data_IF_265558479301
#
_entry.id   IF_265558479301
#
_cell.length_a   1.000
_cell.length_b   1.000
_cell.length_c   1.000
_cell.angle_alpha   90.00
_cell.angle_beta   90.00
_cell.angle_gamma   90.00
#
_symmetry.space_group_name_H-M   'P 1'
#
loop_
_entity.id
_entity.type
_entity.pdbx_description
1 polymer ?
#
# COMPACT_ATOMS: atom_id res chain seq x y z
N UNK A 1 -11.30 -8.21 -0.85
CA UNK A 1 -11.29 -6.96 -1.01
C UNK A 1 -10.71 -6.34 -2.33
N UNK A 2 -11.09 -5.73 -2.54
CA UNK A 2 -10.07 -5.12 -4.25
C UNK A 2 -9.21 -4.14 -3.36
N UNK A 3 -7.77 -4.19 -4.24
CA UNK A 3 -6.46 -3.83 -3.70
C UNK A 3 -7.22 -2.30 -3.58
N UNK A 4 -7.65 -1.59 -4.37
CA UNK A 4 -7.85 -0.52 -3.79
C UNK A 4 -8.42 0.22 -2.91
N UNK A 5 -8.99 -0.83 -1.92
CA UNK A 5 -10.16 -0.44 -0.74
C UNK A 5 -8.63 -0.46 0.31
N UNK A 6 -7.66 -1.22 0.01
CA UNK A 6 -6.73 -1.88 0.79
C UNK A 6 -5.79 -0.29 0.92
N UNK A 7 -5.60 0.60 0.05
CA UNK A 7 -4.36 1.22 -0.26
C UNK A 7 -5.44 2.44 0.07
N UNK A 8 -6.83 2.59 0.02
CA UNK A 8 -7.52 4.20 0.69
C UNK A 8 -7.12 3.75 2.48
N UNK A 9 -7.05 2.58 2.70
CA UNK A 9 -7.04 2.27 4.05
C UNK A 9 -5.80 2.60 4.86
N UNK A 10 -4.56 2.15 3.80
CA UNK A 10 -3.24 2.43 4.34
C UNK A 10 -2.61 3.88 4.04
N UNK A 11 -3.58 4.65 3.11
CA UNK A 11 -3.43 6.04 2.71
C UNK A 11 -3.92 7.12 3.60
N UNK A 12 -4.78 6.34 4.18
CA UNK A 12 -5.63 7.29 5.38
C UNK A 12 -5.01 6.89 7.11
N UNK A 13 -4.90 5.66 7.46
CA UNK A 13 -3.76 5.39 8.08
C UNK A 13 -2.64 6.10 8.25
N UNK A 14 -1.81 5.93 7.43
CA UNK A 14 -0.27 6.85 7.00
C UNK A 14 -0.81 8.44 7.57
N UNK A 15 -1.83 9.09 6.67
CA UNK A 15 -1.83 10.58 7.15
C UNK A 15 -2.30 10.50 8.63
N UNK A 16 -3.09 9.88 8.93
CA UNK A 16 -3.41 9.98 10.40
C UNK A 16 -2.24 9.72 11.49
N UNK A 17 -1.36 8.83 11.27
CA UNK A 17 -0.26 8.74 11.87
C UNK A 17 0.99 9.92 11.85
N UNK A 18 1.23 10.17 10.42
CA UNK A 18 1.69 11.09 10.36
C UNK A 18 1.27 12.57 10.85
N UNK A 19 0.02 13.40 10.73
CA UNK A 19 -0.12 14.32 11.26
C UNK A 19 -0.27 14.21 12.72
N UNK A 20 -0.39 12.96 13.35
CA UNK A 20 -0.61 12.79 14.99
C UNK A 20 1.46 12.85 15.23
N UNK A 21 1.83 12.26 14.71
CA UNK A 21 3.45 12.52 14.89
C UNK A 21 3.99 13.57 14.86
N UNK A 22 4.28 14.59 13.94
CA UNK A 22 3.62 16.37 13.97
C UNK A 22 3.23 16.32 14.80
N UNK A 23 1.91 17.01 15.52
CA UNK A 23 1.58 17.07 16.13
C UNK A 23 1.73 17.12 17.67
N UNK A 24 2.33 16.05 18.24
CA UNK A 24 2.54 15.66 19.37
C UNK A 24 4.50 15.78 19.43
N UNK A 25 4.86 16.06 17.96
CA UNK A 25 6.37 16.19 17.83
C UNK A 25 7.23 14.48 18.28
N UNK A 26 6.35 13.81 18.41
CA UNK A 26 6.53 12.37 18.44
C UNK A 26 6.91 11.44 17.16
N UNK A 27 8.54 10.83 17.16
CA UNK A 27 9.44 10.81 16.15
C UNK A 27 8.53 9.48 15.91
N UNK A 28 7.98 8.22 17.04
CA UNK A 28 7.42 7.17 16.61
C UNK A 28 5.85 6.81 15.33
N UNK A 29 5.25 7.99 16.18
CA UNK A 29 3.73 7.82 15.45
C UNK A 29 4.73 8.67 13.78
N UNK A 30 5.09 9.19 13.68
CA UNK A 30 5.72 9.69 12.33
C UNK A 30 6.69 8.82 11.71
N UNK A 31 7.47 7.68 11.99
CA UNK A 31 7.82 7.16 11.40
C UNK A 31 6.87 5.50 11.21
N UNK A 32 6.11 5.69 12.05
CA UNK A 32 5.00 4.46 12.01
C UNK A 32 3.61 5.11 10.59
N UNK A 33 3.89 6.28 10.53
CA UNK A 33 2.87 6.75 9.36
C UNK A 33 3.85 6.50 7.86
N UNK A 34 5.31 6.78 8.22
CA UNK A 34 6.19 6.48 6.85
C UNK A 34 6.03 4.68 6.80
N UNK A 35 6.71 4.23 7.43
CA UNK A 35 5.97 2.53 7.82
C UNK A 35 4.77 2.23 7.22
N UNK A 36 3.94 2.32 7.10
CA UNK A 36 2.57 1.79 6.66
C UNK A 36 2.29 2.63 5.30
N UNK A 37 2.47 3.77 4.70
CA UNK A 37 2.63 4.41 3.54
C UNK A 37 3.78 3.67 2.95
N UNK A 38 5.18 3.01 3.04
CA UNK A 38 5.62 2.06 2.41
C UNK A 38 5.28 0.95 2.43
N UNK A 39 4.53 0.39 3.10
CA UNK A 39 4.18 -1.07 3.10
C UNK A 39 2.79 -0.86 1.89
N UNK A 40 1.81 0.20 1.98
CA UNK A 40 0.73 0.31 1.46
C UNK A 40 1.41 0.78 -0.20
N UNK A 41 2.48 0.67 -0.52
CA UNK A 41 3.04 0.91 -1.45
C UNK A 41 3.63 -0.22 -2.16
N UNK A 42 4.30 -1.45 -1.14
CA UNK A 42 4.53 -2.84 -2.02
C UNK A 42 3.66 -3.57 -2.26
N UNK A 43 2.65 -3.33 -1.17
CA UNK A 43 1.15 -3.98 -1.40
C UNK A 43 0.42 -4.06 -2.94
N UNK A 44 0.49 -2.76 -3.12
CA UNK A 44 0.34 -2.15 -4.40
C UNK A 44 0.79 -2.97 -5.73
N UNK A 45 2.15 -3.13 -5.68
CA UNK A 45 3.54 -3.40 -6.51
C UNK A 45 3.26 -4.73 -6.41
N UNK A 46 2.66 -5.77 -5.33
CA UNK A 46 2.67 -6.86 -5.32
C UNK A 46 1.13 -7.22 -5.95
N UNK A 47 0.11 -6.91 -5.83
CA UNK A 47 -1.32 -6.83 -6.45
C UNK A 47 -0.72 -6.47 -7.88
N UNK A 48 -0.26 -5.98 -8.51
CA UNK A 48 0.36 -5.15 -9.57
C UNK A 48 0.92 -6.87 -10.35
N UNK A 49 1.74 -6.98 -9.96
CA UNK A 49 2.69 -7.99 -10.38
C UNK A 49 1.50 -9.25 -10.38
N UNK A 50 0.97 -9.99 -9.58
CA UNK A 50 0.00 -10.73 -9.48
C UNK A 50 -1.18 -10.65 -11.08
N UNK A 51 -1.55 -9.39 -11.38
CA UNK A 51 -2.39 -9.38 -12.61
C UNK A 51 -1.95 -9.15 -13.07
N UNK A 52 -0.46 -8.69 -13.66
CA UNK A 52 0.61 -9.31 -14.85
C UNK A 52 0.86 -10.77 -14.79
N UNK A 53 1.40 -11.38 -14.15
CA UNK A 53 1.73 -12.70 -14.13
C UNK A 53 0.13 -13.62 -14.82
N UNK A 54 -1.06 -12.94 -14.37
CA UNK A 54 -2.53 -13.99 -14.91
C UNK A 54 -2.58 -13.18 -16.25
N UNK A 55 -2.53 -12.11 -16.59
CA UNK A 55 -2.42 -11.53 -18.27
C UNK A 55 -1.14 -12.48 -18.93
N UNK A 56 -0.05 -12.77 -17.94
CA UNK A 56 1.24 -13.22 -19.79
C UNK A 56 0.52 -15.18 -19.09
N UNK A 57 -0.24 -15.29 -18.03
CA UNK A 57 -0.33 -17.02 -18.25
C UNK A 57 -1.57 -16.96 -19.14
N UNK A 58 -2.59 -15.82 -19.43
CA UNK A 58 -4.00 -16.02 -20.34
C UNK A 58 -3.33 -16.09 -21.49
N UNK A 59 -2.47 -15.23 -21.76
CA UNK A 59 -1.80 -15.03 -23.19
C UNK A 59 -0.34 -16.36 -23.34
N UNK A 60 0.02 -17.01 -22.78
CA UNK A 60 0.87 -18.18 -22.73
C UNK A 60 -0.92 -19.23 -23.19
N UNK A 61 -1.37 -19.50 -21.90
CA UNK A 61 -3.01 -20.49 -22.89
C UNK A 61 -3.82 -20.39 -23.75
N UNK A 62 -3.53 -19.28 -24.33
CA UNK A 62 -3.94 -19.07 -25.80
C UNK A 62 -3.19 -19.95 -26.82
N UNK A 63 -1.81 -19.83 -26.83
CA UNK A 63 -1.22 -19.99 -27.65
C UNK A 63 -1.02 -21.68 -27.59
#
# INVERSE_FOLDING_TARGET
MKPSVAQVIAVLASTGLGEAGQRTADLAYTEAGILVLFLGIVLMMAAFGIELLELLREKLLIR
#
